data_IF_934023250302
#
_entry.id   IF_934023250302
#
_cell.length_a   1.000
_cell.length_b   1.000
_cell.length_c   1.000
_cell.angle_alpha   90.00
_cell.angle_beta   90.00
_cell.angle_gamma   90.00
#
_symmetry.space_group_name_H-M   'P 1'
#
loop_
_entity.id
_entity.type
_entity.pdbx_description
1 polymer ?
#
# COMPACT_ATOMS: atom_id res chain seq x y z
N UNK A 1 -3.50 -6.07 -20.00
CA UNK A 1 -3.90 -5.93 -18.51
C UNK A 1 -5.01 -4.55 -18.83
N UNK A 2 -6.18 -4.88 -18.03
CA UNK A 2 -7.58 -3.90 -18.32
C UNK A 2 -6.87 -2.69 -17.08
N UNK A 3 -7.38 -1.58 -17.92
CA UNK A 3 -7.17 -0.57 -17.04
C UNK A 3 -8.10 0.19 -16.03
N UNK A 4 -9.23 -0.38 -16.42
CA UNK A 4 -10.71 -0.09 -15.57
C UNK A 4 -9.85 -0.52 -14.13
N UNK A 5 -9.92 -2.43 -14.54
CA UNK A 5 -9.86 -3.06 -12.94
C UNK A 5 -8.41 -2.71 -12.76
N UNK A 6 -7.42 -2.73 -13.11
CA UNK A 6 -6.21 -1.91 -12.20
C UNK A 6 -6.38 -0.78 -11.34
N UNK A 7 -7.16 0.25 -12.38
CA UNK A 7 -7.74 1.50 -10.91
C UNK A 7 -8.78 1.40 -10.04
N UNK A 8 -9.62 0.39 -10.23
CA UNK A 8 -10.32 -0.10 -9.33
C UNK A 8 -9.54 -0.63 -8.35
N UNK A 9 -8.62 -1.73 -8.72
CA UNK A 9 -7.82 -1.98 -7.66
C UNK A 9 -6.98 -1.23 -7.17
N UNK A 10 -6.22 -0.25 -7.19
CA UNK A 10 -5.82 0.69 -6.37
C UNK A 10 -6.80 1.57 -5.71
N UNK A 11 -7.90 1.95 -5.97
CA UNK A 11 -8.77 2.20 -5.13
C UNK A 11 -9.27 1.62 -3.78
N UNK A 12 -8.97 0.47 -4.29
CA UNK A 12 -9.79 -0.12 -3.15
C UNK A 12 -8.73 -0.60 -2.26
N UNK A 13 -7.71 -0.56 -2.43
CA UNK A 13 -6.18 -1.18 -1.69
C UNK A 13 -5.97 0.51 -1.05
N UNK A 14 -6.46 1.24 -1.58
CA UNK A 14 -6.12 3.14 -0.86
C UNK A 14 -7.32 2.95 0.47
N UNK A 15 -8.78 2.47 0.25
CA UNK A 15 -9.53 2.55 0.93
C UNK A 15 -9.57 2.05 2.45
N UNK A 16 -8.45 0.72 1.71
CA UNK A 16 -8.28 -0.21 3.08
C UNK A 16 -7.86 0.24 3.72
N UNK A 17 -6.13 1.17 3.49
CA UNK A 17 -5.48 1.57 4.64
C UNK A 17 -5.70 2.69 4.66
N UNK A 18 -7.44 3.14 4.69
CA UNK A 18 -8.37 4.38 5.01
C UNK A 18 -7.06 5.87 4.58
N UNK A 19 -6.31 5.57 3.06
CA UNK A 19 -6.09 6.90 2.89
C UNK A 19 -7.13 8.35 2.35
N UNK A 20 -6.31 8.98 2.15
CA UNK A 20 -6.76 10.61 1.95
C UNK A 20 -8.13 10.03 0.85
N UNK A 21 -9.32 10.88 1.53
CA UNK A 21 -10.91 10.16 0.67
C UNK A 21 -10.61 11.02 -0.71
N UNK A 22 -9.69 11.60 -1.32
CA UNK A 22 -9.34 12.68 -2.40
C UNK A 22 -8.57 11.87 -3.03
N UNK A 23 -7.70 11.15 -2.56
CA UNK A 23 -7.13 9.92 -3.48
C UNK A 23 -8.08 9.13 -4.04
N UNK A 24 -8.89 8.33 -2.89
CA UNK A 24 -9.75 7.22 -3.45
C UNK A 24 -10.59 7.86 -4.28
N UNK A 25 -11.29 8.93 -4.47
CA UNK A 25 -12.78 9.47 -5.12
C UNK A 25 -11.56 9.86 -6.43
N UNK A 26 -10.36 10.07 -6.46
CA UNK A 26 -9.67 10.71 -8.02
C UNK A 26 -9.23 9.59 -8.98
N UNK A 27 -8.79 7.59 -7.90
CA UNK A 27 -9.33 6.81 -8.53
C UNK A 27 -10.54 6.02 -9.29
N UNK A 28 -11.48 6.09 -8.43
CA UNK A 28 -12.87 5.65 -8.59
C UNK A 28 -13.40 6.87 -10.02
N UNK A 29 -12.77 7.95 -9.62
CA UNK A 29 -13.60 8.25 -10.74
C UNK A 29 -12.66 8.51 -11.93
N UNK A 30 -11.37 8.01 -12.31
CA UNK A 30 -10.51 7.54 -13.43
C UNK A 30 -10.92 6.66 -14.08
N UNK A 31 -11.30 5.48 -12.96
CA UNK A 31 -12.22 4.12 -13.33
C UNK A 31 -13.72 4.40 -14.02
N UNK A 32 -13.88 5.23 -13.66
CA UNK A 32 -15.15 5.68 -14.38
C UNK A 32 -14.93 6.27 -15.91
N UNK A 33 -14.11 7.00 -15.98
CA UNK A 33 -13.37 7.75 -17.32
C UNK A 33 -12.79 6.61 -18.09
N UNK A 34 -12.01 5.90 -17.89
CA UNK A 34 -11.04 5.10 -18.61
C UNK A 34 -12.14 3.86 -19.34
N UNK A 35 -13.58 3.26 -18.57
CA UNK A 35 -14.62 2.71 -19.14
C UNK A 35 -15.15 3.14 -20.37
N UNK A 36 -15.54 4.22 -20.86
CA UNK A 36 -15.77 4.95 -21.79
C UNK A 36 -14.90 4.95 -23.06
N UNK A 37 -13.52 4.48 -22.32
CA UNK A 37 -12.43 4.61 -23.29
C UNK A 37 -12.66 3.40 -24.47
N UNK A 38 -11.85 3.24 -25.70
CA UNK A 38 -11.84 2.67 -26.79
C UNK A 38 -10.72 1.50 -26.06
N UNK A 39 -10.41 -0.07 -26.27
CA UNK A 39 -9.33 -0.55 -25.48
C UNK A 39 -8.15 -0.46 -26.32
N UNK A 40 -7.51 0.74 -27.38
CA UNK A 40 -6.36 0.98 -27.81
C UNK A 40 -5.60 1.35 -26.84
N UNK A 41 -4.35 1.24 -26.94
CA UNK A 41 -2.97 1.90 -26.38
C UNK A 41 -3.40 3.52 -26.17
N UNK A 42 -3.39 4.00 -25.19
CA UNK A 42 -3.63 5.05 -24.74
C UNK A 42 -2.42 5.79 -24.22
N UNK A 43 -2.04 6.98 -24.64
CA UNK A 43 -1.26 7.71 -24.14
C UNK A 43 -1.33 8.52 -22.82
N UNK A 44 -0.40 8.93 -22.31
CA UNK A 44 -0.52 9.63 -20.99
C UNK A 44 -1.09 10.88 -21.37
N UNK A 45 -0.69 12.00 -22.35
CA UNK A 45 -1.52 13.18 -23.06
C UNK A 45 -2.68 13.28 -22.96
N UNK A 46 -3.60 12.41 -23.85
CA UNK A 46 -4.76 11.67 -23.91
C UNK A 46 -5.49 11.33 -22.48
N UNK A 47 -4.86 10.63 -21.46
CA UNK A 47 -5.49 10.40 -20.58
C UNK A 47 -5.61 11.52 -19.28
N UNK A 48 -4.57 12.47 -19.56
CA UNK A 48 -4.61 13.77 -18.49
C UNK A 48 -5.43 14.84 -19.19
N UNK A 49 -6.21 14.71 -20.26
CA UNK A 49 -7.72 15.51 -21.08
C UNK A 49 -8.48 15.10 -20.10
N UNK A 50 -8.69 13.52 -19.77
CA UNK A 50 -9.75 13.33 -19.46
C UNK A 50 -10.71 13.88 -18.43
N UNK A 51 -11.83 14.38 -18.02
CA UNK A 51 -12.08 15.17 -16.47
C UNK A 51 -12.14 13.97 -15.32
N UNK A 52 -11.37 14.52 -14.42
CA UNK A 52 -10.91 14.14 -13.04
C UNK A 52 -9.73 13.04 -13.01
N UNK A 53 -9.05 12.89 -14.01
CA UNK A 53 -7.78 12.57 -14.31
C UNK A 53 -6.91 13.20 -13.76
N UNK A 54 -5.78 13.13 -13.27
CA UNK A 54 -4.79 13.77 -13.08
C UNK A 54 -3.19 13.15 -13.61
N UNK A 55 -2.20 13.37 -13.25
CA UNK A 55 -0.83 12.95 -13.66
C UNK A 55 -0.53 11.77 -13.18
N UNK A 56 -1.18 11.25 -12.06
CA UNK A 56 -0.37 9.66 -11.57
C UNK A 56 -1.82 8.84 -12.00
N UNK A 57 -3.09 9.26 -12.20
CA UNK A 57 -4.13 8.31 -13.25
C UNK A 57 -3.95 8.26 -14.15
N UNK A 58 -3.28 8.99 -14.95
CA UNK A 58 -3.24 9.40 -16.77
C UNK A 58 -2.05 8.36 -16.93
N UNK A 59 -0.58 7.97 -16.14
CA UNK A 59 0.44 6.88 -16.21
C UNK A 59 -0.42 5.73 -15.93
N UNK A 60 -1.01 5.66 -14.80
CA UNK A 60 -1.67 3.76 -14.76
C UNK A 60 -2.67 3.55 -15.81
N UNK A 61 -2.97 4.46 -16.26
CA UNK A 61 -3.87 4.08 -18.02
C UNK A 61 -3.28 3.91 -18.43
N UNK A 62 -2.15 4.78 -19.25
CA UNK A 62 -0.77 4.43 -20.27
C UNK A 62 -0.41 3.02 -19.94
N UNK A 63 0.32 2.98 -18.81
CA UNK A 63 0.58 1.58 -18.53
C UNK A 63 -0.01 0.48 -18.97
N UNK A 64 -1.40 0.43 -17.56
CA UNK A 64 -2.31 -0.67 -17.99
C UNK A 64 -2.77 -0.81 -19.65
N UNK A 65 -2.96 0.21 -20.00
CA UNK A 65 -3.16 -0.05 -22.00
C UNK A 65 -2.69 -0.67 -22.39
N UNK A 66 -1.39 -0.88 -22.31
CA UNK A 66 -0.27 -1.50 -22.90
C UNK A 66 0.25 -3.11 -22.65
N UNK A 67 -0.51 -3.24 -21.43
CA UNK A 67 -0.51 -4.06 -20.66
C UNK A 67 0.35 -4.42 -19.63
N UNK A 68 1.43 -3.35 -19.18
CA UNK A 68 2.32 -3.30 -18.48
C UNK A 68 1.92 -3.01 -16.96
N UNK A 69 2.22 -3.50 -15.88
CA UNK A 69 1.88 -3.38 -14.60
C UNK A 69 2.29 -1.87 -13.71
N UNK A 70 1.79 -0.72 -13.69
CA UNK A 70 1.73 0.14 -12.86
C UNK A 70 2.66 0.33 -11.61
N UNK A 71 3.43 1.15 -11.45
CA UNK A 71 4.32 1.23 -10.79
C UNK A 71 3.46 1.42 -8.97
N UNK A 72 2.34 2.14 -9.31
CA UNK A 72 1.36 3.05 -8.00
C UNK A 72 0.87 1.68 -7.77
N UNK A 73 0.36 0.90 -8.59
CA UNK A 73 -0.29 -0.87 -8.26
C UNK A 73 1.01 -1.56 -7.26
N UNK A 74 1.97 -1.83 -8.04
CA UNK A 74 2.96 -2.25 -6.98
C UNK A 74 3.14 -1.86 -5.70
N UNK A 75 2.86 -0.33 -5.67
CA UNK A 75 3.22 0.18 -4.28
C UNK A 75 2.26 0.56 -3.43
N UNK A 76 0.87 -0.15 -3.68
CA UNK A 76 -0.08 0.07 -3.37
C UNK A 76 -0.31 -1.52 -2.55
N UNK A 77 -0.14 -2.29 -3.24
CA UNK A 77 -0.14 -3.79 -3.13
C UNK A 77 0.95 -4.02 -1.87
N UNK A 78 2.06 -3.34 -2.36
CA UNK A 78 3.05 -3.33 -1.44
C UNK A 78 3.14 -2.97 0.04
N UNK A 79 2.02 -1.53 0.04
CA UNK A 79 1.85 -0.95 1.22
C UNK A 79 0.58 -2.24 1.92
N UNK A 80 -0.41 -2.39 1.16
CA UNK A 80 -0.98 -3.23 1.72
C UNK A 80 -0.98 -4.95 2.32
N UNK A 81 0.36 -5.19 1.86
CA UNK A 81 1.05 -6.67 2.01
C UNK A 81 1.77 -6.27 3.35
N UNK A 82 2.22 -5.30 3.77
CA UNK A 82 3.30 -4.90 5.32
C UNK A 82 2.55 -4.84 6.35
N UNK A 83 0.69 -4.60 5.78
CA UNK A 83 -0.12 -4.20 7.63
C UNK A 83 0.10 -3.78 8.44
N UNK A 84 -0.43 -3.43 9.24
CA UNK A 84 -0.38 -2.72 10.06
C UNK A 84 0.56 -3.60 10.85
N UNK A 85 2.03 -3.09 11.33
CA UNK A 85 3.16 -3.46 11.98
C UNK A 85 2.07 -4.31 13.46
N UNK A 86 2.45 -5.71 13.81
CA UNK A 86 2.26 -5.65 14.93
C UNK A 86 2.71 -5.44 16.22
N UNK A 87 1.67 -4.75 17.22
CA UNK A 87 2.05 -3.61 17.64
C UNK A 87 3.30 -4.23 19.28
N UNK A 88 3.76 -3.20 19.04
CA UNK A 88 5.25 -3.65 20.06
C UNK A 88 4.66 -4.34 21.01
N UNK A 89 5.34 -5.67 21.75
CA UNK A 89 4.70 -6.72 22.20
C UNK A 89 4.49 -6.29 23.63
N UNK A 90 3.61 -5.76 24.18
CA UNK A 90 3.19 -5.13 25.87
C UNK A 90 3.61 -6.46 26.18
N UNK A 91 4.93 -6.20 26.94
CA UNK A 91 5.31 -6.73 28.34
C UNK A 91 4.15 -6.38 29.19
N UNK A 92 2.79 -7.14 29.56
CA UNK A 92 2.12 -6.58 30.85
C UNK A 92 2.42 -7.03 32.14
N UNK A 93 3.76 -5.80 32.02
CA UNK A 93 4.24 -5.59 33.75
C UNK A 93 4.42 -4.19 33.81
N UNK A 94 2.98 -3.77 33.80
CA UNK A 94 2.91 -2.47 34.56
C UNK A 94 1.67 -2.09 35.17
N UNK A 95 1.13 -3.09 36.02
CA UNK A 95 0.04 -2.74 37.11
C UNK A 95 -0.01 -3.01 38.63
N UNK A 96 0.53 -2.18 39.40
CA UNK A 96 1.11 -2.24 40.80
C UNK A 96 2.18 -2.98 40.96
N UNK A 97 3.16 -3.14 41.76
CA UNK A 97 3.20 -3.23 43.06
C UNK A 97 4.67 -2.48 43.43
N UNK A 98 4.83 -1.31 44.37
CA UNK A 98 6.35 -0.75 45.28
C UNK A 98 6.87 -2.16 45.36
N UNK A 99 7.86 -2.61 44.85
CA UNK A 99 8.81 -3.69 45.44
C UNK A 99 10.35 -3.20 44.68
N UNK A 100 11.09 -3.18 45.33
CA UNK A 100 12.25 -2.66 45.47
C UNK A 100 12.67 -4.44 44.98
N UNK A 101 12.77 -4.64 43.59
CA UNK A 101 13.66 -5.76 42.98
C UNK A 101 14.75 -5.36 41.74
N UNK A 102 16.03 -5.12 42.43
CA UNK A 102 17.06 -4.74 41.48
C UNK A 102 17.15 -6.43 40.42
N UNK A 103 16.60 -6.34 38.92
CA UNK A 103 17.16 -6.97 38.57
C UNK A 103 18.35 -7.64 37.31
N UNK A 104 19.10 -8.03 38.39
CA UNK A 104 20.83 -8.19 38.47
C UNK A 104 20.68 -9.49 37.38
N UNK A 105 20.16 -8.50 35.64
CA UNK A 105 20.58 -9.58 34.53
C UNK A 105 21.61 -10.58 34.33
N UNK A 106 21.78 -11.42 34.51
CA UNK A 106 22.75 -12.71 34.79
C UNK A 106 22.69 -13.51 33.92
N UNK A 107 22.01 -13.27 32.60
CA UNK A 107 21.88 -15.10 31.74
C UNK A 107 23.10 -15.91 32.02
N UNK A 108 22.88 -17.12 31.74
CA UNK A 108 23.88 -18.08 31.66
C UNK A 108 24.57 -18.48 30.48
N UNK A 109 25.85 -18.24 30.45
CA UNK A 109 26.54 -18.20 28.97
C UNK A 109 26.68 -19.77 29.13
N UNK A 110 26.39 -21.11 29.04
CA UNK A 110 26.38 -22.55 28.60
C UNK A 110 27.89 -22.28 27.80
N UNK A 111 28.85 -23.77 28.16
CA UNK A 111 29.92 -23.61 27.30
C UNK A 111 30.26 -24.30 25.79
N UNK A 112 31.74 -24.29 25.84
CA UNK A 112 32.66 -25.35 24.85
C UNK A 112 32.56 -24.93 23.06
N UNK A 113 33.69 -25.00 22.64
CA UNK A 113 34.48 -26.16 22.42
C UNK A 113 35.82 -25.57 21.63
N UNK A 114 37.02 -26.63 22.12
CA UNK A 114 38.44 -26.77 22.19
C UNK A 114 38.44 -27.18 20.12
N UNK A 115 39.54 -26.12 20.02
CA UNK A 115 40.60 -26.90 19.38
C UNK A 115 41.72 -26.08 19.49
#
# INVERSE_FOLDING_TARGET
MDPVTTLERIAFLLERELASPYRVKAFRTAAEAAAQLPAEPIDVATAERLPGVGPATARVIADASVGRTPQYLLEAEARAAAGPAPPPARCGCARRSRATATCTRTGPTAPSRSN
#
